data_IF_070380391396
#
_entry.id   IF_070380391396
#
_cell.length_a   1.000
_cell.length_b   1.000
_cell.length_c   1.000
_cell.angle_alpha   90.00
_cell.angle_beta   90.00
_cell.angle_gamma   90.00
#
_symmetry.space_group_name_H-M   'P 1'
#
loop_
_entity.id
_entity.type
_entity.pdbx_description
1 polymer ?
#
# COMPACT_ATOMS: atom_id res chain seq x y z
N UNK A 1 8.83 -4.05 -13.14
CA UNK A 1 8.02 -3.87 -12.01
C UNK A 1 9.18 -2.28 -11.38
N UNK A 2 7.66 -1.53 -11.08
CA UNK A 2 7.71 -0.25 -10.37
C UNK A 2 7.73 -1.06 -8.72
N UNK A 3 8.85 -1.05 -7.74
CA UNK A 3 9.50 -1.34 -7.06
C UNK A 3 9.18 -0.79 -5.69
N UNK A 4 9.15 1.02 -6.13
CA UNK A 4 8.93 2.12 -4.96
C UNK A 4 7.61 2.82 -5.85
N UNK A 5 6.32 2.67 -5.65
CA UNK A 5 5.28 2.92 -6.44
C UNK A 5 5.15 4.11 -5.77
N UNK A 6 4.47 5.64 -6.10
CA UNK A 6 3.62 6.35 -5.52
C UNK A 6 3.04 6.06 -4.56
N UNK A 7 2.81 6.84 -3.70
CA UNK A 7 1.76 6.33 -2.06
C UNK A 7 1.03 7.33 -1.66
N UNK A 8 0.73 8.70 -2.62
CA UNK A 8 0.34 9.81 -2.35
C UNK A 8 -1.39 9.19 -2.88
N UNK A 9 -2.59 9.87 -2.50
CA UNK A 9 -3.56 9.47 -2.73
C UNK A 9 -4.15 9.82 -4.47
N UNK A 10 -3.77 10.04 -5.11
CA UNK A 10 -3.63 9.93 -7.17
C UNK A 10 -2.70 8.84 -7.01
N UNK A 11 -2.54 8.05 -6.66
CA UNK A 11 -1.45 6.84 -6.83
C UNK A 11 -1.86 5.85 -7.16
N UNK A 12 -0.92 5.41 -8.30
CA UNK A 12 -2.28 3.50 -8.58
C UNK A 12 -2.06 2.47 -6.97
N UNK A 13 -0.89 2.47 -6.39
CA UNK A 13 -0.95 1.01 -5.49
C UNK A 13 -2.28 1.93 -4.17
N UNK A 14 -2.26 2.59 -3.59
CA UNK A 14 -3.26 3.71 -2.39
C UNK A 14 -4.82 3.23 -3.60
N UNK A 15 -4.90 3.92 -4.63
CA UNK A 15 -6.28 3.48 -5.29
C UNK A 15 -6.47 2.01 -5.26
N UNK A 16 -5.59 1.03 -5.57
CA UNK A 16 -6.31 -0.41 -5.91
C UNK A 16 -6.71 -1.02 -4.83
N UNK A 17 -5.70 -0.41 -3.58
CA UNK A 17 -6.13 -0.96 -2.69
C UNK A 17 -7.48 -0.32 -1.82
N UNK A 18 -7.60 0.60 -2.09
CA UNK A 18 -8.64 1.44 -2.05
C UNK A 18 -10.04 0.42 -2.98
N UNK A 19 -9.90 0.44 -3.76
CA UNK A 19 -11.20 -0.50 -4.78
C UNK A 19 -10.75 -1.52 -4.42
N UNK A 20 -10.35 -2.03 -3.79
CA UNK A 20 -10.05 -3.52 -3.16
C UNK A 20 -11.19 -3.38 -1.64
N UNK A 21 -11.13 -2.26 -0.91
CA UNK A 21 -11.62 -1.89 -0.10
C UNK A 21 -10.86 -2.20 1.40
N UNK A 22 -9.72 -1.84 1.25
CA UNK A 22 -8.55 -1.77 1.74
C UNK A 22 -8.12 -0.12 2.36
N UNK A 23 -8.17 0.34 3.60
CA UNK A 23 -8.22 1.28 4.38
C UNK A 23 -6.71 1.55 4.17
N UNK A 24 -6.27 2.88 3.78
CA UNK A 24 -4.29 3.41 3.71
C UNK A 24 -3.72 3.04 4.81
N UNK A 25 -4.25 3.24 5.97
CA UNK A 25 -3.68 2.76 7.16
C UNK A 25 -3.93 1.20 7.07
N UNK A 26 -4.45 0.09 6.79
CA UNK A 26 -4.22 -0.99 6.80
C UNK A 26 -3.35 -1.57 5.83
N UNK A 27 -3.09 -0.92 4.49
CA UNK A 27 -1.98 -1.14 3.67
C UNK A 27 -0.65 -0.61 3.98
N UNK A 28 -0.31 0.26 5.10
CA UNK A 28 0.50 0.88 5.41
C UNK A 28 1.08 -0.87 6.36
N UNK A 29 0.39 -0.56 7.34
CA UNK A 29 0.25 -2.15 8.35
C UNK A 29 0.84 -3.04 7.94
N UNK A 30 0.24 -3.61 7.00
CA UNK A 30 0.68 -4.56 6.14
C UNK A 30 2.11 -4.50 5.78
N UNK A 31 2.33 -3.53 5.03
CA UNK A 31 3.86 -3.34 4.43
C UNK A 31 5.12 -3.12 5.59
N UNK A 32 4.77 -2.60 6.65
CA UNK A 32 5.54 -2.40 7.54
C UNK A 32 5.61 -4.24 8.04
N UNK A 33 4.80 -4.99 8.32
CA UNK A 33 4.74 -6.30 8.96
C UNK A 33 5.35 -7.09 7.80
N UNK A 34 5.55 -6.71 6.78
CA UNK A 34 5.93 -7.43 5.50
C UNK A 34 7.52 -7.06 5.98
N UNK A 35 8.20 -6.05 6.17
CA UNK A 35 9.45 -5.14 6.14
C UNK A 35 9.95 -5.82 7.82
N UNK A 36 9.00 -6.29 8.77
CA UNK A 36 9.17 -6.61 9.99
C UNK A 36 9.84 -8.41 10.19
N UNK A 37 8.90 -8.82 9.03
CA UNK A 37 8.98 -10.52 8.64
C UNK A 37 10.45 -10.90 8.06
N UNK A 38 11.88 -10.00 8.05
CA UNK A 38 12.71 -10.23 7.93
C UNK A 38 13.88 -9.82 8.40
#
# INVERSE_FOLDING_TARGET
TNTIPGMTETSLLPKAAQAGGIPFSDLLNHLIKLAQEK
#
